data_IF_885741637971
#
_entry.id   IF_885741637971
#
_cell.length_a   1.000
_cell.length_b   1.000
_cell.length_c   1.000
_cell.angle_alpha   90.00
_cell.angle_beta   90.00
_cell.angle_gamma   90.00
#
_symmetry.space_group_name_H-M   'P 1'
#
loop_
_entity.id
_entity.type
_entity.pdbx_description
1 polymer ?
#
# COMPACT_ATOMS: atom_id res chain seq x y z
N UNK A 1 -2.84 18.04 8.91
CA UNK A 1 -2.89 17.83 7.43
C UNK A 1 -4.18 17.16 6.86
N UNK A 2 -4.85 18.11 5.97
CA UNK A 2 -6.13 17.73 5.32
C UNK A 2 -6.41 16.54 4.68
N UNK A 3 -7.56 15.83 4.74
CA UNK A 3 -8.38 14.46 4.13
C UNK A 3 -7.41 14.20 2.51
N UNK A 4 -7.10 15.32 1.41
CA UNK A 4 -6.44 15.17 0.40
C UNK A 4 -5.16 14.86 0.82
N UNK A 5 -4.76 15.66 1.75
CA UNK A 5 -2.85 16.00 1.93
C UNK A 5 -2.46 14.16 2.44
N UNK A 6 -3.07 14.15 3.18
CA UNK A 6 -2.67 12.27 3.66
C UNK A 6 -2.96 11.39 3.07
N UNK A 7 -4.25 10.98 2.35
CA UNK A 7 -4.71 10.58 0.45
C UNK A 7 -3.41 10.52 -0.06
N UNK A 8 -2.78 11.80 -0.51
CA UNK A 8 -1.64 11.69 -1.33
C UNK A 8 -0.46 11.32 -1.16
N UNK A 9 -0.39 11.78 -0.16
CA UNK A 9 0.93 11.46 0.57
C UNK A 9 1.29 9.84 1.12
N UNK A 10 0.09 9.05 1.82
CA UNK A 10 -0.28 7.71 1.21
C UNK A 10 0.03 7.08 0.34
N UNK A 11 -1.05 7.09 -0.76
CA UNK A 11 -0.73 6.81 -2.00
C UNK A 11 0.46 7.02 -3.03
N UNK A 12 1.18 8.07 -2.59
CA UNK A 12 2.87 8.14 -3.00
C UNK A 12 3.51 7.47 -2.62
N UNK A 13 3.18 7.13 -1.10
CA UNK A 13 3.92 5.68 -0.55
C UNK A 13 3.85 4.41 -0.93
N UNK A 14 2.61 4.10 -0.98
CA UNK A 14 2.02 2.65 -1.64
C UNK A 14 2.68 2.71 -3.09
N UNK A 15 2.76 3.59 -3.69
CA UNK A 15 2.96 3.47 -5.30
C UNK A 15 4.55 3.34 -5.49
N UNK A 16 5.39 3.85 -4.70
CA UNK A 16 6.73 3.52 -4.14
C UNK A 16 7.10 1.92 -3.68
N UNK A 17 6.04 1.66 -2.74
CA UNK A 17 6.33 0.23 -2.61
C UNK A 17 6.04 -0.84 -3.81
N UNK A 18 5.24 -0.48 -4.55
CA UNK A 18 4.59 -1.20 -5.73
C UNK A 18 6.12 -1.45 -6.61
N UNK A 19 6.56 -0.02 -6.76
CA UNK A 19 7.83 -0.11 -7.65
C UNK A 19 8.86 -0.85 -6.60
N UNK A 20 9.15 -0.74 -5.55
CA UNK A 20 9.94 -1.25 -5.24
C UNK A 20 9.81 -2.74 -4.94
N UNK A 21 8.48 -3.34 -5.32
CA UNK A 21 8.59 -4.50 -5.19
C UNK A 21 8.85 -5.21 -6.55
N UNK A 22 7.98 -4.74 -7.78
CA UNK A 22 9.01 -5.00 -9.50
C UNK A 22 10.16 -5.02 -9.14
N UNK A 23 11.00 -4.14 -8.81
CA UNK A 23 12.32 -4.28 -8.93
C UNK A 23 13.03 -5.41 -7.85
N UNK A 24 12.06 -5.96 -6.75
CA UNK A 24 12.71 -6.86 -6.18
C UNK A 24 12.29 -8.13 -7.35
N UNK A 25 11.33 -8.12 -7.48
CA UNK A 25 11.01 -9.75 -8.31
C UNK A 25 11.73 -9.67 -9.56
N UNK A 26 12.13 -8.96 -10.13
CA UNK A 26 13.16 -8.89 -11.04
C UNK A 26 14.54 -9.06 -11.00
N UNK A 27 15.06 -8.76 -9.88
CA UNK A 27 16.35 -8.94 -9.15
C UNK A 27 16.23 -10.85 -8.89
N UNK A 28 15.05 -11.59 -8.13
CA UNK A 28 15.13 -12.76 -8.00
C UNK A 28 14.72 -13.39 -8.97
N UNK A 29 14.11 -12.85 -9.84
CA UNK A 29 13.96 -13.89 -11.10
C UNK A 29 15.35 -14.22 -12.04
N UNK A 30 16.14 -13.01 -11.80
CA UNK A 30 17.47 -13.19 -12.41
C UNK A 30 18.40 -13.88 -11.50
N UNK A 31 18.24 -13.90 -10.28
CA UNK A 31 19.09 -14.99 -9.39
C UNK A 31 18.53 -16.63 -9.22
N UNK A 32 17.56 -16.61 -9.98
CA UNK A 32 16.66 -18.10 -9.83
C UNK A 32 16.60 -18.36 -8.85
N UNK A 33 15.81 -17.23 -7.88
CA UNK A 33 15.20 -17.98 -6.81
C UNK A 33 13.52 -18.34 -6.98
N UNK A 34 13.14 -19.39 -5.36
CA UNK A 34 12.15 -20.59 -5.70
C UNK A 34 11.07 -19.52 -5.77
N UNK A 35 10.22 -20.05 -6.93
CA UNK A 35 8.95 -19.47 -7.55
C UNK A 35 7.74 -19.17 -6.57
N UNK A 36 7.78 -19.93 -5.13
CA UNK A 36 7.15 -19.54 -4.09
C UNK A 36 7.38 -18.41 -3.63
N UNK A 37 8.71 -18.00 -3.24
CA UNK A 37 9.47 -16.45 -2.80
C UNK A 37 8.50 -15.69 -4.12
N UNK A 38 8.87 -15.57 -5.05
CA UNK A 38 8.65 -15.00 -6.12
C UNK A 38 6.98 -14.75 -6.32
N UNK A 39 6.15 -15.73 -6.27
CA UNK A 39 4.72 -15.48 -6.03
C UNK A 39 4.33 -14.97 -5.23
N UNK A 40 5.36 -15.11 -3.58
CA UNK A 40 4.43 -14.35 -2.65
C UNK A 40 5.21 -12.65 -2.57
N UNK A 41 5.88 -11.87 -3.58
CA UNK A 41 6.57 -10.84 -3.61
C UNK A 41 5.13 -10.43 -4.81
N UNK A 42 5.25 -11.24 -5.71
CA UNK A 42 3.77 -10.85 -6.16
C UNK A 42 2.49 -10.74 -5.87
N UNK A 43 2.36 -11.43 -5.05
CA UNK A 43 0.96 -11.00 -4.31
C UNK A 43 1.18 -9.90 -3.14
N UNK A 44 2.13 -9.54 -2.77
CA UNK A 44 2.30 -8.09 -2.16
C UNK A 44 2.44 -7.07 -2.73
N UNK A 45 2.92 -7.41 -4.14
CA UNK A 45 3.25 -6.05 -4.97
C UNK A 45 1.65 -5.95 -5.44
N UNK A 46 0.79 -6.95 -5.99
CA UNK A 46 -0.95 -6.73 -6.36
C UNK A 46 -1.51 -6.15 -5.22
N UNK A 47 -1.77 -6.75 -4.29
CA UNK A 47 -2.46 -5.85 -3.12
C UNK A 47 -1.49 -4.63 -2.99
N UNK A 48 -0.77 -4.76 -3.08
CA UNK A 48 -0.39 -2.86 -2.41
C UNK A 48 -0.85 -2.02 -3.43
N UNK A 49 -0.78 -2.48 -4.55
CA UNK A 49 -1.25 -1.53 -5.63
C UNK A 49 -3.13 -1.26 -5.78
N UNK A 50 -3.50 -2.09 -5.34
CA UNK A 50 -4.42 -2.08 -5.13
C UNK A 50 -5.06 -1.44 -4.16
N UNK A 51 -4.46 -1.35 -2.96
CA UNK A 51 -4.73 -0.73 -1.81
C UNK A 51 -4.33 1.03 -2.29
N UNK A 52 -3.43 1.46 -3.08
CA UNK A 52 -2.79 2.74 -3.59
C UNK A 52 -4.13 3.00 -4.06
N UNK A 53 -4.65 2.30 -5.01
CA UNK A 53 -5.84 3.09 -5.60
C UNK A 53 -7.12 2.96 -4.51
N UNK A 54 -7.62 2.12 -3.75
CA UNK A 54 -8.61 2.72 -2.85
C UNK A 54 -7.76 3.88 -1.74
N UNK A 55 -6.96 4.08 -1.72
CA UNK A 55 -6.43 5.72 -1.30
C UNK A 55 -6.63 6.42 -2.25
N UNK A 56 -6.45 6.15 -3.30
CA UNK A 56 -6.63 7.39 -4.02
C UNK A 56 -8.19 7.91 -4.65
N UNK A 57 -9.03 6.44 -4.86
CA UNK A 57 -10.31 6.84 -4.83
C UNK A 57 -10.55 7.88 -3.56
N UNK A 58 -10.69 7.64 -2.41
CA UNK A 58 -11.10 7.51 -1.43
C UNK A 58 -11.74 6.74 -0.40
N UNK A 59 -11.98 5.40 -0.86
CA UNK A 59 -12.44 4.12 -0.24
C UNK A 59 -12.21 4.33 1.05
N UNK A 60 -10.96 4.39 1.35
CA UNK A 60 -10.21 4.77 2.94
C UNK A 60 -10.12 5.50 3.43
N UNK A 61 -10.55 6.65 3.13
CA UNK A 61 -10.60 7.92 3.79
C UNK A 61 -11.00 8.09 4.89
N UNK A 62 -11.69 7.17 5.91
CA UNK A 62 -12.58 6.39 7.21
C UNK A 62 -11.16 6.04 7.85
N UNK A 63 -10.28 5.83 7.14
CA UNK A 63 -9.19 5.13 8.28
C UNK A 63 -7.94 6.46 8.30
N UNK A 64 -7.85 7.47 7.51
CA UNK A 64 -7.47 8.38 7.25
C UNK A 64 -7.63 9.49 8.31
N UNK A 65 -9.07 10.06 8.82
CA UNK A 65 -9.20 10.49 9.72
C UNK A 65 -8.63 10.86 11.45
N UNK A 66 -8.56 11.74 11.42
CA UNK A 66 -8.33 11.66 13.35
C UNK A 66 -9.07 10.97 13.74
N UNK A 67 -8.82 9.85 14.70
CA UNK A 67 -9.73 9.16 15.69
C UNK A 67 -10.57 10.12 16.56
N UNK A 68 -11.54 10.61 16.44
CA UNK A 68 -12.55 10.92 17.47
C UNK A 68 -13.16 10.03 18.22
N UNK A 69 -12.62 8.95 17.90
CA UNK A 69 -13.37 7.80 18.86
C UNK A 69 -12.47 7.50 20.56
N UNK A 70 -12.65 8.66 21.14
CA UNK A 70 -12.50 8.23 22.42
C UNK A 70 -12.94 9.31 23.55
N UNK A 71 -13.84 10.09 23.31
CA UNK A 71 -14.10 10.96 24.37
C UNK A 71 -15.88 10.42 24.65
N UNK A 72 -16.56 9.75 24.47
CA UNK A 72 -17.58 8.74 25.20
C UNK A 72 -17.80 7.57 25.46
N UNK A 73 -16.92 7.31 26.45
CA UNK A 73 -17.39 5.90 27.43
C UNK A 73 -18.01 6.70 28.99
N UNK A 74 -19.33 6.65 28.38
CA UNK A 74 -20.23 6.97 29.76
C UNK A 74 -20.33 5.59 30.79
#
# INVERSE_FOLDING_TARGET
>A
MGIDERRKLIEVFLRRCVTYADASIERKKKRGDDEKVIAKWQAYRDFTEHSAEEVASGDLDTWLEDDQTSESGS
#
